data_IF_520781199725
#
_entry.id   IF_520781199725
#
_cell.length_a   1.000
_cell.length_b   1.000
_cell.length_c   1.000
_cell.angle_alpha   90.00
_cell.angle_beta   90.00
_cell.angle_gamma   90.00
#
_symmetry.space_group_name_H-M   'P 1'
#
loop_
_entity.id
_entity.type
_entity.pdbx_description
1 polymer ?
#
# COMPACT_ATOMS: atom_id res chain seq x y z
N UNK A 1 -6.70 5.22 12.63
CA UNK A 1 -5.86 4.20 13.66
C UNK A 1 -4.52 4.68 13.51
N UNK A 2 -3.99 5.43 12.57
CA UNK A 2 -2.58 5.10 11.83
C UNK A 2 -1.93 6.22 12.83
N UNK A 3 -2.50 7.40 13.89
CA UNK A 3 -2.23 8.36 13.91
C UNK A 3 -2.43 7.52 15.94
N UNK A 4 -2.97 7.05 16.29
CA UNK A 4 -3.19 6.02 17.37
C UNK A 4 -3.29 5.09 17.42
N UNK A 5 -2.20 3.75 17.42
CA UNK A 5 -2.05 2.62 17.02
C UNK A 5 -2.61 1.60 18.30
N UNK A 6 -3.18 0.63 17.78
CA UNK A 6 -3.73 -0.14 18.90
C UNK A 6 -3.25 -1.41 18.62
N UNK A 7 -2.84 -2.87 19.57
CA UNK A 7 -2.40 -4.00 19.15
C UNK A 7 -3.43 -4.55 18.50
N UNK A 8 -4.45 -4.25 18.39
CA UNK A 8 -5.74 -5.23 17.58
C UNK A 8 -6.73 -4.12 17.33
N UNK A 9 -7.29 -4.50 16.31
CA UNK A 9 -8.36 -3.54 15.33
C UNK A 9 -9.78 -3.43 16.34
N UNK A 10 -9.90 -4.69 17.40
CA UNK A 10 -11.40 -4.41 17.65
C UNK A 10 -11.30 -3.17 19.24
N UNK A 11 -10.34 -3.04 19.64
CA UNK A 11 -9.81 -2.44 20.46
C UNK A 11 -10.40 -0.88 20.60
N UNK A 12 -10.36 0.01 18.96
CA UNK A 12 -11.04 1.02 18.82
C UNK A 12 -12.70 0.87 19.29
N UNK A 13 -13.37 -0.26 19.54
CA UNK A 13 -14.75 -0.22 19.58
C UNK A 13 -14.86 -1.04 21.07
N UNK A 14 -14.16 -1.31 22.17
CA UNK A 14 -13.91 -2.57 23.29
C UNK A 14 -14.34 -1.08 24.14
N UNK A 15 -15.34 -1.20 25.37
CA UNK A 15 -15.22 -0.36 26.48
C UNK A 15 -13.77 -0.54 27.07
N UNK A 16 -13.48 0.73 27.77
CA UNK A 16 -12.39 1.28 28.54
C UNK A 16 -11.51 1.39 27.40
N UNK A 17 -11.42 0.73 26.25
CA UNK A 17 -10.21 2.07 25.43
C UNK A 17 -11.21 2.10 24.29
N UNK A 18 -12.08 2.26 24.36
CA UNK A 18 -13.19 3.03 22.96
C UNK A 18 -12.72 4.25 22.48
N UNK A 19 -12.39 4.90 21.35
CA UNK A 19 -11.54 5.92 20.72
C UNK A 19 -13.47 6.57 19.99
N UNK A 20 -14.15 7.42 21.16
CA UNK A 20 -15.52 7.94 20.68
C UNK A 20 -14.78 8.27 19.09
N UNK A 21 -14.43 9.07 18.46
CA UNK A 21 -14.19 9.61 17.35
C UNK A 21 -14.16 8.63 16.13
N UNK A 22 -13.87 7.26 16.69
CA UNK A 22 -14.08 6.37 15.44
C UNK A 22 -15.22 5.47 16.10
N UNK A 23 -15.68 5.64 17.08
CA UNK A 23 -17.19 4.87 17.61
C UNK A 23 -18.48 5.24 16.73
N UNK A 24 -18.15 6.87 16.96
CA UNK A 24 -19.62 7.77 16.76
C UNK A 24 -19.94 7.57 15.29
N UNK A 25 -18.51 7.24 14.34
CA UNK A 25 -18.53 7.38 12.98
C UNK A 25 -19.51 5.98 12.53
N UNK A 26 -18.96 4.90 13.19
CA UNK A 26 -19.61 3.41 12.45
C UNK A 26 -19.29 2.39 13.32
N UNK A 27 -20.04 1.37 13.62
CA UNK A 27 -20.25 0.46 14.42
C UNK A 27 -18.53 -0.70 13.79
N UNK A 28 -17.91 -1.48 14.26
CA UNK A 28 -17.28 -2.61 14.44
C UNK A 28 -17.46 -3.52 13.28
N UNK A 29 -18.40 -3.92 13.36
CA UNK A 29 -18.55 -4.86 12.48
C UNK A 29 -18.92 -4.02 11.08
N UNK A 30 -19.70 -2.90 11.15
CA UNK A 30 -20.10 -2.37 9.14
C UNK A 30 -18.36 -1.92 9.08
N UNK A 31 -17.93 -1.12 9.74
CA UNK A 31 -16.14 -1.10 9.56
C UNK A 31 -15.67 -2.80 8.95
N UNK A 32 -15.54 -3.82 9.25
CA UNK A 32 -15.17 -4.79 9.20
C UNK A 32 -15.70 -5.33 7.60
N UNK A 33 -16.81 -5.38 7.49
CA UNK A 33 -17.51 -5.48 6.51
C UNK A 33 -17.21 -4.77 5.48
N UNK A 34 -17.06 -3.96 5.30
CA UNK A 34 -16.57 -2.85 4.13
C UNK A 34 -15.10 -2.89 4.13
N UNK A 35 -14.27 -3.14 5.11
CA UNK A 35 -12.81 -3.77 4.91
C UNK A 35 -12.87 -5.16 3.71
N UNK A 36 -13.69 -6.05 4.23
CA UNK A 36 -13.34 -6.87 3.50
C UNK A 36 -14.25 -7.19 1.96
N UNK A 37 -15.02 -6.57 2.21
CA UNK A 37 -16.13 -6.27 1.26
C UNK A 37 -15.39 -5.29 -0.04
N UNK A 38 -14.11 -4.79 0.23
CA UNK A 38 -13.62 -3.99 -0.66
C UNK A 38 -12.92 -4.43 -1.77
N UNK A 39 -13.01 -4.21 -3.19
CA UNK A 39 -13.09 -4.66 -4.64
C UNK A 39 -12.19 -3.71 -4.92
N UNK A 40 -11.39 -3.37 -6.11
CA UNK A 40 -10.82 -2.36 -6.91
C UNK A 40 -11.50 -3.04 -8.42
N UNK A 41 -11.45 -4.19 -8.52
CA UNK A 41 -11.56 -4.57 -10.12
C UNK A 41 -12.90 -5.30 -9.58
N UNK A 42 -14.24 -4.87 -10.71
CA UNK A 42 -14.80 -6.00 -10.61
C UNK A 42 -14.41 -7.24 -11.48
N UNK A 43 -14.96 -8.34 -10.90
CA UNK A 43 -14.48 -9.78 -11.60
C UNK A 43 -13.78 -10.58 -10.51
N UNK A 44 -13.88 -12.05 -11.22
CA UNK A 44 -13.15 -12.90 -9.83
C UNK A 44 -11.36 -13.58 -10.80
N UNK A 45 -11.53 -13.17 -12.35
CA UNK A 45 -10.69 -13.95 -13.06
C UNK A 45 -10.03 -12.39 -13.68
N UNK A 46 -8.72 -12.75 -14.23
CA UNK A 46 -8.19 -11.52 -15.03
C UNK A 46 -8.40 -11.51 -16.39
N UNK A 47 -8.81 -10.51 -16.65
CA UNK A 47 -9.46 -9.92 -18.10
C UNK A 47 -7.78 -10.55 -19.09
N UNK A 48 -8.08 -10.65 -20.71
CA UNK A 48 -7.12 -11.40 -21.05
C UNK A 48 -5.98 -10.58 -21.52
N UNK A 49 -5.89 -9.36 -21.63
CA UNK A 49 -5.04 -8.48 -21.39
C UNK A 49 -4.06 -8.13 -20.14
N UNK A 50 -4.04 -8.76 -19.09
CA UNK A 50 -3.95 -8.55 -18.03
C UNK A 50 -3.20 -9.72 -17.35
N UNK A 51 -3.44 -11.02 -18.50
CA UNK A 51 -2.85 -12.37 -17.85
C UNK A 51 -1.56 -12.37 -17.50
N UNK A 52 -0.30 -11.52 -17.59
CA UNK A 52 0.97 -11.62 -17.05
C UNK A 52 1.00 -10.77 -15.65
N UNK A 53 -0.08 -9.77 -15.72
CA UNK A 53 0.10 -8.73 -14.14
C UNK A 53 -0.49 -9.50 -13.10
N UNK A 54 0.47 -9.73 -12.50
CA UNK A 54 0.11 -10.59 -10.68
C UNK A 54 -0.99 -9.96 -10.11
N UNK A 55 -0.39 -8.48 -10.07
CA UNK A 55 -1.15 -7.58 -9.29
C UNK A 55 -2.33 -6.56 -9.78
N UNK A 56 -3.10 -7.45 -11.08
CA UNK A 56 -4.21 -7.01 -12.02
C UNK A 56 -4.93 -6.21 -10.69
N UNK A 57 -5.83 -6.54 -10.07
CA UNK A 57 -6.85 -6.88 -8.82
C UNK A 57 -6.59 -5.27 -8.18
N UNK A 58 -5.50 -4.76 -8.05
CA UNK A 58 -5.11 -3.57 -7.43
C UNK A 58 -4.74 -2.48 -8.36
N UNK A 59 -4.31 -3.12 -9.62
CA UNK A 59 -3.46 -2.56 -10.60
C UNK A 59 -4.29 -0.89 -10.71
N UNK A 60 -5.52 -0.81 -10.96
CA UNK A 60 -5.72 0.68 -11.08
C UNK A 60 -5.93 1.73 -10.12
N UNK A 61 -5.86 1.56 -8.99
CA UNK A 61 -5.76 2.22 -7.55
C UNK A 61 -4.05 2.52 -7.94
N UNK A 62 -2.96 1.89 -8.17
CA UNK A 62 -1.77 2.01 -7.75
C UNK A 62 -1.38 2.74 -9.32
N UNK A 63 -2.10 2.86 -10.52
CA UNK A 63 -2.18 3.81 -11.13
C UNK A 63 -2.22 5.10 -11.18
N UNK A 64 -3.84 4.94 -10.82
CA UNK A 64 -4.50 6.39 -9.79
C UNK A 64 -3.66 7.35 -9.33
N UNK A 65 -2.44 6.66 -8.04
CA UNK A 65 -1.70 7.66 -7.32
C UNK A 65 -0.99 7.79 -7.85
N UNK A 66 -0.16 6.81 -8.59
CA UNK A 66 0.79 7.43 -9.19
C UNK A 66 0.75 8.45 -10.75
N UNK A 67 -0.33 8.46 -11.31
CA UNK A 67 -0.40 9.75 -12.14
C UNK A 67 -0.93 10.73 -11.09
N UNK A 68 -1.30 11.00 -10.05
CA UNK A 68 -1.69 11.71 -9.41
C UNK A 68 -0.49 12.91 -8.83
N UNK A 69 0.32 11.78 -8.27
CA UNK A 69 1.92 11.89 -8.07
C UNK A 69 2.82 12.48 -9.09
N UNK A 70 2.84 12.42 -10.51
CA UNK A 70 3.14 12.70 -11.32
C UNK A 70 2.84 14.21 -12.21
N UNK A 71 1.72 14.23 -11.59
CA UNK A 71 0.99 15.89 -11.79
C UNK A 71 1.41 16.83 -10.61
N UNK A 72 1.61 16.38 -9.80
CA UNK A 72 2.94 17.12 -8.97
C UNK A 72 4.20 17.92 -9.31
N UNK A 73 4.04 19.63 -9.07
CA UNK A 73 5.50 19.60 -9.69
C UNK A 73 6.21 19.56 -8.52
N UNK A 74 7.31 19.08 -9.16
CA UNK A 74 8.86 18.68 -8.81
C UNK A 74 9.76 19.72 -8.53
N UNK A 75 9.72 20.53 -7.32
CA UNK A 75 10.84 21.58 -7.33
C UNK A 75 12.41 20.67 -7.69
N UNK A 76 13.05 21.59 -8.63
CA UNK A 76 14.42 21.05 -8.94
C UNK A 76 15.05 21.07 -7.87
N UNK A 77 15.80 19.83 -7.46
CA UNK A 77 16.56 19.52 -5.91
C UNK A 77 16.92 18.01 -6.51
N UNK A 78 18.07 17.78 -5.53
CA UNK A 78 18.57 16.24 -4.87
C UNK A 78 16.91 15.16 -4.52
N UNK A 79 17.72 13.83 -5.49
CA UNK A 79 16.44 13.16 -4.76
C UNK A 79 16.71 11.80 -4.88
N UNK A 80 16.41 11.04 -3.86
CA UNK A 80 17.14 9.62 -3.83
C UNK A 80 15.88 8.59 -4.32
N UNK A 81 16.24 7.37 -4.30
CA UNK A 81 15.29 6.53 -5.28
C UNK A 81 15.66 5.27 -4.14
N UNK A 82 14.95 4.93 -3.44
CA UNK A 82 14.85 3.47 -2.70
C UNK A 82 13.47 2.40 -3.47
N UNK A 83 13.81 1.88 -2.19
CA UNK A 83 12.64 0.58 -2.25
C UNK A 83 11.83 0.70 -0.90
N UNK A 84 10.27 0.59 -0.75
CA UNK A 84 9.76 0.55 0.25
C UNK A 84 9.64 -0.62 0.11
N UNK A 85 9.11 -1.44 1.76
CA UNK A 85 8.91 -2.87 2.44
C UNK A 85 7.64 -2.61 2.58
N UNK A 86 6.59 -3.49 1.81
CA UNK A 86 4.95 -3.22 3.10
C UNK A 86 4.94 -4.54 3.79
N UNK A 87 4.88 -4.70 4.68
CA UNK A 87 4.75 -6.02 5.67
C UNK A 87 3.67 -6.64 5.17
N UNK A 88 3.16 -7.92 5.34
CA UNK A 88 2.61 -8.43 4.36
C UNK A 88 2.57 -10.57 5.10
N UNK A 89 2.00 -10.86 5.38
CA UNK A 89 2.09 -12.22 6.37
C UNK A 89 1.10 -12.96 5.69
N UNK A 90 0.24 -12.78 4.41
CA UNK A 90 -0.44 -13.58 4.21
C UNK A 90 0.08 -14.13 2.52
N UNK A 91 -0.75 -15.22 1.78
CA UNK A 91 -0.06 -15.70 0.48
C UNK A 91 -0.14 -14.89 -0.56
N UNK A 92 0.92 -14.29 -1.12
CA UNK A 92 1.26 -13.45 -2.39
C UNK A 92 1.90 -14.32 -3.06
N UNK A 93 1.92 -14.06 -4.71
CA UNK A 93 3.10 -14.70 -5.32
C UNK A 93 4.57 -13.62 -5.25
N UNK A 94 4.08 -12.46 -5.30
CA UNK A 94 5.03 -11.34 -4.97
C UNK A 94 6.21 -11.13 -3.87
N UNK A 95 5.69 -11.87 -2.82
CA UNK A 95 6.64 -11.97 -1.21
C UNK A 95 8.01 -12.51 -1.36
N UNK A 96 8.65 -11.38 -1.24
CA UNK A 96 10.22 -11.08 -0.42
C UNK A 96 10.39 -11.70 0.76
N UNK A 97 11.61 -12.68 1.03
CA UNK A 97 11.82 -12.37 2.28
C UNK A 97 13.52 -11.50 2.41
N UNK A 98 13.41 -10.82 3.41
CA UNK A 98 14.58 -9.88 3.25
C UNK A 98 15.33 -10.24 4.44
N UNK A 99 16.21 -10.55 4.10
CA UNK A 99 17.72 -11.26 5.28
C UNK A 99 17.96 -10.38 6.54
N UNK A 100 18.38 -8.94 6.19
CA UNK A 100 18.73 -7.88 6.35
C UNK A 100 18.32 -6.96 7.47
N UNK A 101 17.14 -7.13 7.38
CA UNK A 101 16.01 -6.53 8.27
C UNK A 101 15.69 -6.72 9.92
N UNK A 102 15.80 -5.97 10.99
CA UNK A 102 15.86 -6.55 12.43
C UNK A 102 14.36 -6.68 13.26
N UNK A 103 13.66 -6.36 11.97
CA UNK A 103 12.04 -6.65 12.06
C UNK A 103 11.71 -8.03 11.05
N UNK A 104 10.93 -8.90 11.40
CA UNK A 104 10.79 -9.74 10.32
C UNK A 104 9.84 -9.43 9.01
N UNK A 105 10.11 -8.64 8.29
CA UNK A 105 9.42 -8.20 7.40
C UNK A 105 9.35 -8.46 6.46
N UNK A 106 8.20 -9.54 5.81
CA UNK A 106 7.67 -10.36 4.98
C UNK A 106 7.32 -9.43 3.85
N UNK A 107 7.86 -9.01 3.04
CA UNK A 107 7.70 -8.04 2.02
C UNK A 107 7.61 -7.72 0.50
N UNK A 108 6.44 -7.43 0.25
CA UNK A 108 6.13 -6.63 -1.33
C UNK A 108 6.77 -5.34 -2.14
N UNK A 109 8.04 -5.89 -2.78
CA UNK A 109 9.04 -4.60 -3.20
C UNK A 109 7.95 -3.91 -4.45
N UNK A 110 8.14 -2.53 -3.79
CA UNK A 110 7.40 -1.11 -4.63
C UNK A 110 8.71 -0.55 -5.41
N UNK A 111 9.07 -1.59 -6.49
CA UNK A 111 10.06 -0.08 -7.40
C UNK A 111 8.91 0.34 -8.72
N UNK A 112 8.90 1.36 -7.82
CA UNK A 112 8.00 2.06 -9.43
C UNK A 112 9.27 2.75 -10.65
N UNK A 113 9.23 1.67 -11.51
CA UNK A 113 9.85 1.66 -12.69
C UNK A 113 9.20 3.16 -13.16
N UNK A 114 10.28 4.06 -12.58
CA UNK A 114 10.68 5.72 -13.46
C UNK A 114 11.53 5.93 -14.11
N UNK A 115 10.95 5.38 -15.75
CA UNK A 115 11.90 6.00 -17.03
C UNK A 115 13.18 6.77 -16.67
N UNK A 116 13.94 6.86 -16.94
CA UNK A 116 14.98 7.93 -16.91
C UNK A 116 14.90 8.68 -17.79
N UNK A 117 13.85 9.99 -17.05
CA UNK A 117 14.41 11.42 -18.20
C UNK A 117 16.07 11.45 -18.47
N UNK A 118 16.22 12.36 -19.58
CA UNK A 118 17.46 12.50 -19.88
C UNK A 118 18.14 13.49 -19.10
N UNK A 119 17.81 14.12 -18.18
CA UNK A 119 18.54 14.77 -17.29
C UNK A 119 18.38 14.85 -15.71
N UNK A 120 18.60 13.82 -15.32
CA UNK A 120 18.50 13.45 -13.49
C UNK A 120 19.95 12.97 -13.94
N UNK A 121 21.26 14.26 -13.97
CA UNK A 121 22.57 13.77 -13.47
C UNK A 121 22.11 13.08 -11.64
N UNK A 122 22.57 11.90 -12.03
CA UNK A 122 22.85 11.17 -10.67
C UNK A 122 24.18 11.14 -10.45
N UNK A 123 24.47 11.92 -9.43
CA UNK A 123 25.85 11.64 -8.66
C UNK A 123 25.76 10.94 -7.45
N UNK A 124 25.93 9.55 -7.59
CA UNK A 124 26.14 8.83 -6.59
C UNK A 124 27.39 9.26 -5.54
N UNK A 125 27.06 9.23 -4.37
CA UNK A 125 27.66 9.50 -3.17
C UNK A 125 27.91 8.29 -2.88
#
# INVERSE_FOLDING_TARGET
MGCVPYPRLPMYWRAGTKLGLICNIMSRDRFLTLCNALHVVEGDSAPDSEKGNVLWKVQPMIDKVKDTFNKLERVPGFYSIDEQMIPFTGRCKLRQVVKKQTKTCWAEKLCNDYKRRPNARLRYL
#
